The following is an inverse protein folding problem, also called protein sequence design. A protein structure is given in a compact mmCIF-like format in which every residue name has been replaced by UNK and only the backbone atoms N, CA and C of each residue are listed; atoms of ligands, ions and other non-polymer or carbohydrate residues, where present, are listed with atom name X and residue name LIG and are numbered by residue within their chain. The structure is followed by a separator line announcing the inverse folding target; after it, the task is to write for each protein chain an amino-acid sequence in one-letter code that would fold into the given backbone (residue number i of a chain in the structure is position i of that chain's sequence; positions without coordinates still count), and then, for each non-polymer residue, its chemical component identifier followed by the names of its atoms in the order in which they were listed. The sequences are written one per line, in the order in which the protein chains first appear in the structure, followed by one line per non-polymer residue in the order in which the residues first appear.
data_IF_275183010585
#
_entry.id   IF_275183010585
#
_cell.length_a   1.000
_cell.length_b   1.000
_cell.length_c   1.000
_cell.angle_alpha   90.00
_cell.angle_beta   90.00
_cell.angle_gamma   90.00
#
_symmetry.space_group_name_H-M   'P 1'
#
loop_
_entity.id
_entity.type
_entity.pdbx_description
1 polymer ?
#
# COMPACT_ATOMS: atom_id res chain seq x y z
N UNK A 1 -3.51 -19.89 -20.00
CA UNK A 1 -2.00 -19.33 -19.27
C UNK A 1 -1.73 -18.47 -18.70
N UNK A 2 -1.74 -18.03 -17.02
CA UNK A 2 -1.11 -16.90 -16.41
C UNK A 2 0.35 -16.76 -16.94
N UNK A 3 0.85 -16.20 -17.57
CA UNK A 3 2.09 -16.25 -17.62
C UNK A 3 3.03 -16.03 -16.53
N UNK A 4 3.80 -16.91 -15.71
CA UNK A 4 4.48 -16.84 -14.46
C UNK A 4 5.56 -15.66 -14.55
N UNK A 5 5.49 -14.51 -15.29
CA UNK A 5 6.02 -13.57 -15.57
C UNK A 5 5.19 -12.34 -14.77
N UNK A 6 3.78 -12.91 -14.94
CA UNK A 6 2.86 -11.33 -13.94
C UNK A 6 3.22 -11.88 -12.25
N UNK A 7 3.41 -13.25 -12.11
CA UNK A 7 3.26 -13.85 -10.76
C UNK A 7 4.60 -13.40 -9.74
N UNK A 8 5.58 -13.36 -11.03
CA UNK A 8 7.13 -12.34 -10.22
C UNK A 8 7.14 -10.89 -9.78
N UNK A 9 6.31 -10.46 -10.48
CA UNK A 9 6.14 -9.02 -10.26
C UNK A 9 4.95 -8.62 -9.34
N UNK A 10 4.02 -9.70 -8.94
CA UNK A 10 3.12 -9.75 -7.84
C UNK A 10 3.60 -9.60 -6.73
N UNK A 11 4.37 -11.08 -6.35
CA UNK A 11 5.15 -11.10 -5.17
C UNK A 11 5.58 -9.77 -4.71
N UNK A 12 6.46 -8.77 -4.91
CA UNK A 12 6.33 -7.61 -3.85
C UNK A 12 5.44 -6.92 -3.71
N UNK A 13 4.27 -6.69 -4.40
CA UNK A 13 3.49 -6.21 -4.08
C UNK A 13 2.90 -6.50 -3.13
N UNK A 14 2.36 -7.62 -2.84
CA UNK A 14 1.46 -8.75 -2.08
C UNK A 14 2.48 -8.94 -0.83
N UNK A 15 3.50 -8.69 -0.73
CA UNK A 15 4.45 -9.06 0.23
C UNK A 15 4.53 -7.99 1.04
N UNK A 16 4.77 -6.74 0.38
CA UNK A 16 5.02 -5.68 1.17
C UNK A 16 3.75 -5.31 1.58
N UNK A 17 2.09 -5.15 1.18
CA UNK A 17 0.95 -5.02 1.49
C UNK A 17 0.89 -6.00 2.99
N UNK A 18 1.36 -7.04 2.65
CA UNK A 18 0.93 -8.02 3.95
C UNK A 18 1.60 -7.66 5.15
N UNK A 19 3.55 -7.25 4.98
CA UNK A 19 3.69 -7.16 5.63
C UNK A 19 3.62 -5.98 6.73
N UNK A 20 3.65 -4.64 6.02
CA UNK A 20 3.47 -3.19 6.49
C UNK A 20 1.88 -3.56 7.34
N UNK A 21 1.02 -4.51 6.96
CA UNK A 21 -0.55 -4.36 7.53
C UNK A 21 -0.29 -5.38 8.53
N UNK A 22 0.56 -6.24 8.81
CA UNK A 22 0.88 -6.84 10.15
C UNK A 22 1.40 -6.32 11.08
N UNK A 23 2.58 -5.12 10.38
CA UNK A 23 3.24 -4.29 11.44
C UNK A 23 2.33 -3.32 12.22
N UNK A 24 1.34 -2.69 11.41
CA UNK A 24 0.45 -1.81 12.00
C UNK A 24 -0.94 -2.29 12.93
N UNK A 25 -1.34 -3.92 12.51
CA UNK A 25 -2.49 -4.51 13.25
C UNK A 25 -1.74 -4.79 14.31
N UNK A 26 -0.22 -5.36 14.66
CA UNK A 26 0.60 -5.84 16.12
C UNK A 26 0.81 -4.36 17.05
N UNK A 27 1.15 -3.60 15.97
CA UNK A 27 1.22 -2.20 17.16
C UNK A 27 0.17 -1.73 17.63
N UNK A 28 -0.72 -2.20 16.79
CA UNK A 28 -2.06 -1.65 17.72
C UNK A 28 -2.39 -2.44 18.18
N UNK A 29 -2.22 -3.92 18.29
CA UNK A 29 -2.50 -4.71 19.21
C UNK A 29 -1.52 -4.68 20.85
N UNK A 30 -0.34 -4.20 20.78
CA UNK A 30 0.37 -4.09 21.74
C UNK A 30 0.23 -2.69 22.38
N UNK A 31 -0.91 -1.55 21.59
CA UNK A 31 -0.94 -0.14 22.44
C UNK A 31 0.40 0.58 21.52
N UNK A 32 0.56 0.30 20.44
CA UNK A 32 1.82 1.23 20.24
C UNK A 32 1.49 2.04 19.44
N UNK A 33 0.17 1.94 18.95
CA UNK A 33 -0.94 2.33 17.50
C UNK A 33 -1.78 4.00 18.77
N UNK A 34 -1.68 5.14 17.98
CA UNK A 34 -2.30 6.25 19.36
C UNK A 34 -3.40 6.01 19.69
N UNK A 35 -3.97 5.98 20.63
CA UNK A 35 -5.36 5.64 21.14
C UNK A 35 -6.09 7.25 21.34
N UNK A 36 -6.09 8.14 20.30
CA UNK A 36 -6.73 9.33 20.38
C UNK A 36 -7.94 9.55 19.39
N UNK A 37 -8.92 10.00 19.85
CA UNK A 37 -9.88 10.21 18.99
C UNK A 37 -10.35 10.36 17.69
N UNK A 38 -9.10 11.43 17.48
CA UNK A 38 -8.47 12.30 15.71
C UNK A 38 -7.67 11.12 14.81
N UNK A 39 -7.62 10.02 15.81
CA UNK A 39 -6.43 8.85 14.76
C UNK A 39 -7.80 8.52 13.96
N UNK A 40 -8.71 7.54 14.36
CA UNK A 40 -9.28 6.86 13.32
C UNK A 40 -10.31 7.18 12.40
N UNK A 41 -10.37 9.00 12.12
CA UNK A 41 -10.89 8.82 11.07
C UNK A 41 -10.01 10.02 10.10
N UNK A 42 -8.44 10.13 10.50
CA UNK A 42 -7.43 10.20 10.12
C UNK A 42 -7.58 9.03 8.98
N UNK A 43 -6.77 7.93 9.29
CA UNK A 43 -6.85 7.05 9.14
C UNK A 43 -7.61 6.14 8.08
N UNK A 44 -9.25 6.22 8.35
CA UNK A 44 -10.16 6.63 7.23
C UNK A 44 -10.31 7.01 6.31
N UNK A 45 -9.76 8.58 6.52
CA UNK A 45 -9.67 9.15 5.60
C UNK A 45 -8.63 9.09 4.20
N UNK A 46 -7.40 8.60 5.00
CA UNK A 46 -6.54 7.91 4.22
C UNK A 46 -6.72 6.86 3.19
N UNK A 47 -7.00 5.90 4.09
CA UNK A 47 -7.75 4.81 3.04
C UNK A 47 -8.82 5.19 2.32
N UNK A 48 -9.50 5.89 2.08
CA UNK A 48 -10.52 5.97 1.25
C UNK A 48 -9.67 7.53 -0.01
N UNK A 49 -8.50 7.80 0.64
CA UNK A 49 -7.74 8.91 -0.38
C UNK A 49 -7.07 7.78 -0.95
N UNK A 50 -6.38 6.59 -0.42
CA UNK A 50 -5.88 5.06 -1.41
C UNK A 50 -6.57 5.19 -2.40
N UNK A 51 -7.77 4.78 -2.16
CA UNK A 51 -8.96 3.99 -3.45
C UNK A 51 -8.87 5.35 -4.41
N UNK A 52 -8.51 6.65 -4.02
CA UNK A 52 -9.35 7.54 -4.94
C UNK A 52 -7.77 7.56 -5.83
N UNK A 53 -7.19 7.49 -5.48
CA UNK A 53 -5.40 7.33 -5.82
C UNK A 53 -5.54 6.04 -6.80
N UNK A 54 -5.81 4.82 -6.59
CA UNK A 54 -5.80 3.71 -7.03
C UNK A 54 -6.89 3.66 -8.39
N UNK A 55 -7.98 4.32 -8.38
CA UNK A 55 -8.84 4.51 -9.27
C UNK A 55 -8.33 5.68 -10.42
N UNK A 56 -7.33 6.79 -10.05
CA UNK A 56 -7.27 7.46 -10.95
C UNK A 56 -5.84 6.95 -11.65
N UNK A 57 -4.72 6.31 -11.28
CA UNK A 57 -3.34 5.38 -11.49
C UNK A 57 -4.58 4.53 -12.51
N UNK A 58 -5.23 3.90 -12.07
CA UNK A 58 -6.37 2.96 -13.59
C UNK A 58 -6.38 3.65 -14.85
N UNK A 59 -7.87 4.59 -14.40
CA UNK A 59 -7.82 6.07 -15.13
C UNK A 59 -7.12 6.24 -16.44
N UNK A 60 -5.60 6.50 -15.92
CA UNK A 60 -4.50 7.36 -16.88
C UNK A 60 -3.80 6.36 -17.16
N UNK A 61 -4.06 4.90 -16.97
CA UNK A 61 -3.09 4.14 -16.93
C UNK A 61 -1.68 4.16 -16.52
N UNK A 62 -1.32 4.95 -15.37
CA UNK A 62 -0.23 5.32 -15.00
C UNK A 62 0.63 4.19 -14.98
N UNK A 63 2.12 3.46 -15.03
CA UNK A 63 2.71 2.69 -14.27
C UNK A 63 3.91 3.44 -12.66
N UNK A 64 3.17 2.82 -12.21
CA UNK A 64 4.09 2.99 -10.64
C UNK A 64 5.42 2.41 -10.96
N UNK A 65 6.60 3.33 -10.87
CA UNK A 65 7.99 2.87 -11.16
C UNK A 65 8.42 1.90 -9.79
N UNK A 66 7.70 2.06 -8.63
CA UNK A 66 7.43 1.21 -7.22
C UNK A 66 6.74 0.95 -6.82
N UNK A 67 6.33 0.47 -7.18
CA UNK A 67 4.59 -0.48 -6.77
C UNK A 67 4.83 -1.04 -5.43
N UNK A 68 6.15 -1.49 -4.76
CA UNK A 68 6.36 -2.26 -3.72
C UNK A 68 6.48 -1.11 -2.81
N UNK A 69 6.78 0.03 -3.09
CA UNK A 69 6.32 1.27 -1.90
C UNK A 69 5.24 1.68 -1.50
N UNK A 70 4.33 1.84 -2.54
CA UNK A 70 2.86 2.28 -2.55
C UNK A 70 2.26 1.10 -1.95
N UNK A 71 2.39 0.44 -2.25
CA UNK A 71 1.20 -0.82 -1.15
C UNK A 71 1.95 -0.61 -0.18
N UNK A 72 3.07 -1.16 0.29
CA UNK A 72 3.72 -0.89 1.79
C UNK A 72 3.27 0.45 2.51
N UNK A 73 3.13 1.41 1.92
CA UNK A 73 2.30 2.81 2.77
C UNK A 73 0.61 2.11 2.80
N UNK A 74 0.10 1.96 1.67
CA UNK A 74 -1.17 1.36 1.84
C UNK A 74 -1.76 0.09 2.72
N UNK A 75 -0.48 -0.72 3.21
CA UNK A 75 -0.32 -1.83 3.92
C UNK A 75 -0.41 -1.24 4.98
N UNK A 76 0.41 -0.01 5.64
CA UNK A 76 0.27 0.44 6.87
C UNK A 76 -1.30 1.10 7.19
N UNK A 77 -1.71 1.76 6.22
CA UNK A 77 -2.74 2.53 6.62
C UNK A 77 -3.69 1.60 6.83
N UNK A 78 -3.95 0.56 6.21
CA UNK A 78 -5.31 -0.45 6.04
C UNK A 78 -4.97 -1.20 7.46
N UNK A 79 -3.79 -1.53 7.49
CA UNK A 79 -3.52 -2.18 8.90
C UNK A 79 -4.04 -1.62 10.60
N UNK A 80 -4.13 -0.19 10.22
CA UNK A 80 -4.63 0.69 11.61
C UNK A 80 -5.95 0.92 11.52
N UNK A 81 -6.74 0.98 9.92
CA UNK A 81 -7.69 0.96 9.65
C UNK A 81 -8.70 -0.81 10.65
N UNK A 82 -8.23 -1.56 9.98
CA UNK A 82 -8.71 -2.60 10.65
C UNK A 82 -8.21 -3.33 12.23
N UNK A 83 -7.65 -2.45 12.70
CA UNK A 83 -7.56 -2.78 13.84
C UNK A 83 -8.82 -1.45 14.75
N UNK A 84 -9.14 -0.92 14.30
CA UNK A 84 -10.32 0.27 14.84
C UNK A 84 -11.39 -0.98 14.69
N UNK A 85 -11.70 -1.48 13.47
CA UNK A 85 -12.75 -2.54 13.35
C UNK A 85 -12.78 -3.50 14.16
N UNK A 86 -11.92 -4.13 14.74
CA UNK A 86 -11.78 -5.19 15.87
C UNK A 86 -11.48 -4.79 17.12
N UNK A 87 -10.83 -3.94 17.18
CA UNK A 87 -10.70 -3.05 18.80
C UNK A 87 -11.34 -3.93 19.98
N UNK A 88 -11.99 -4.21 19.97
CA UNK A 88 -12.58 -5.02 20.92
C UNK A 88 -12.18 -6.12 21.10
N UNK A 89 -12.47 -6.80 19.78
CA UNK A 89 -12.08 -8.35 19.48
C UNK A 89 -10.74 -8.65 19.57
N UNK A 90 -9.69 -7.66 19.58
CA UNK A 90 -7.99 -7.66 19.99
C UNK A 90 -7.96 -7.74 21.45
N UNK A 91 -8.68 -7.07 22.16
CA UNK A 91 -8.44 -6.52 23.56
C UNK A 91 -8.86 -7.91 24.34
N UNK A 92 -10.03 -8.68 23.81
CA UNK A 92 -10.19 -10.07 24.77
C UNK A 92 -9.39 -11.69 23.73
N UNK A 93 -8.47 -11.05 23.73
CA UNK A 93 -7.06 -12.57 22.51
C UNK A 93 -6.76 -13.10 23.89
N UNK A 94 -5.99 -12.30 24.79
CA UNK A 94 -5.95 -12.67 26.20
C UNK A 94 -4.30 -13.49 26.08
N UNK A 95 -4.23 -14.57 26.40
CA UNK A 95 -3.27 -15.12 26.50
C UNK A 95 -3.10 -16.14 24.77
N UNK A 96 -3.72 -16.26 24.00
CA UNK A 96 -4.00 -16.81 22.18
C UNK A 96 -3.63 -15.27 21.40
N UNK A 97 -3.46 -13.97 21.84
CA UNK A 97 -3.16 -12.97 20.79
C UNK A 97 -2.57 -12.58 19.98
N UNK A 98 -0.80 -14.00 20.38
CA UNK A 98 -0.44 -14.37 19.03
C UNK A 98 -0.85 -15.04 18.04
N UNK A 99 -1.70 -16.20 18.18
CA UNK A 99 -2.07 -16.84 17.41
C UNK A 99 -3.35 -16.41 16.41
N UNK A 100 -4.05 -15.21 17.48
CA UNK A 100 -5.17 -14.68 16.48
C UNK A 100 -4.55 -13.93 15.38
N UNK A 101 -4.06 -13.21 15.74
CA UNK A 101 -3.02 -12.06 15.35
C UNK A 101 -2.82 -12.88 13.61
N UNK A 102 -2.14 -13.99 13.94
CA UNK A 102 -1.68 -14.80 12.78
C UNK A 102 -2.44 -15.37 11.85
N UNK A 103 -4.10 -16.03 12.68
CA UNK A 103 -5.13 -16.41 12.00
C UNK A 103 -6.02 -15.48 11.33
N UNK A 104 -5.88 -14.42 11.96
CA UNK A 104 -6.61 -13.06 10.91
C UNK A 104 -5.34 -12.82 9.98
N UNK A 105 -4.53 -12.59 9.70
CA UNK A 105 -3.55 -12.01 8.83
C UNK A 105 -3.81 -13.68 7.39
N UNK A 106 -3.70 -14.40 8.27
CA UNK A 106 -4.09 -15.25 7.01
C UNK A 106 -5.03 -15.22 6.40
N UNK A 107 -6.11 -15.24 7.29
CA UNK A 107 -7.39 -15.03 7.03
C UNK A 107 -7.76 -13.76 5.89
N UNK A 108 -7.37 -12.59 6.37
CA UNK A 108 -7.34 -11.93 5.30
C UNK A 108 -6.58 -11.97 4.03
N UNK A 109 -5.29 -12.85 3.93
CA UNK A 109 -4.53 -13.02 2.51
C UNK A 109 -5.42 -13.94 1.98
N UNK A 110 -6.01 -15.04 2.56
CA UNK A 110 -6.94 -15.55 1.97
C UNK A 110 -8.56 -15.43 1.30
N UNK A 111 -8.74 -14.21 1.97
CA UNK A 111 -9.88 -13.68 1.50
C UNK A 111 -9.48 -12.71 0.42
N UNK A 112 -8.24 -11.88 0.37
CA UNK A 112 -7.83 -11.38 -0.76
C UNK A 112 -7.70 -12.05 -2.03
N UNK A 113 -6.75 -13.08 -1.98
CA UNK A 113 -6.90 -14.30 -3.11
C UNK A 113 -8.05 -14.98 -3.54
N UNK A 114 -9.17 -15.34 -2.41
CA UNK A 114 -10.25 -15.70 -2.86
C UNK A 114 -11.38 -14.67 -3.97
N UNK A 115 -11.02 -13.47 -3.63
CA UNK A 115 -11.77 -12.38 -3.97
C UNK A 115 -10.90 -12.05 -5.50
N UNK A 116 -9.70 -11.88 -5.54
CA UNK A 116 -8.96 -11.67 -6.65
C UNK A 116 -9.32 -13.10 -7.75
N UNK A 117 -9.71 -13.76 -7.44
CA UNK A 117 -9.80 -15.52 -8.14
C UNK A 117 -11.39 -14.89 -8.57
N UNK A 118 -12.27 -14.63 -7.90
CA UNK A 118 -13.54 -14.51 -8.29
C UNK A 118 -14.06 -13.08 -9.38
N UNK A 119 -13.14 -12.17 -8.63
CA UNK A 119 -13.90 -10.80 -9.58
C UNK A 119 -13.24 -11.00 -10.83
N UNK A 120 -11.64 -10.89 -11.24
CA UNK A 120 -11.27 -10.75 -11.76
C UNK A 120 -11.97 -11.71 -13.28
N UNK A 121 -11.57 -12.82 -13.44
CA UNK A 121 -12.24 -13.27 -14.87
C UNK A 121 -13.92 -12.97 -14.43
N UNK A 122 -14.95 -13.06 -13.59
CA UNK A 122 -16.06 -12.02 -13.38
C UNK A 122 -15.64 -10.65 -14.32
N UNK A 123 -15.02 -10.02 -14.13
CA UNK A 123 -14.94 -8.78 -14.79
C UNK A 123 -14.44 -8.84 -16.17
N UNK A 124 -13.34 -9.88 -16.70
CA UNK A 124 -12.62 -10.31 -17.87
C UNK A 124 -14.25 -10.88 -18.62
N UNK A 125 -14.97 -12.11 -18.50
CA UNK A 125 -15.91 -12.56 -19.01
C UNK A 125 -17.05 -11.00 -19.39
N UNK A 126 -17.70 -10.41 -18.05
CA UNK A 126 -18.12 -9.03 -18.51
C UNK A 126 -17.74 -8.26 -19.47
N UNK A 127 -16.61 -7.98 -19.28
CA UNK A 127 -15.94 -6.46 -20.69
C UNK A 127 -15.74 -7.19 -21.75
N UNK A 128 -15.17 -8.95 -22.01
CA UNK A 128 -14.75 -9.20 -23.09
C UNK A 128 -16.31 -9.09 -23.80
N UNK A 129 -17.30 -9.46 -23.41
CA UNK A 129 -18.86 -9.35 -23.67
C UNK A 129 -19.48 -8.17 -24.24
N UNK A 130 -19.21 -6.70 -23.37
CA UNK A 130 -19.99 -5.94 -23.58
C UNK A 130 -19.42 -4.43 -23.62
N UNK A 131 -17.97 -4.28 -23.26
CA UNK A 131 -17.51 -3.15 -23.14
C UNK A 131 -15.77 -3.40 -23.29
N UNK A 132 -15.24 -2.52 -24.61
CA UNK A 132 -13.66 -2.61 -24.74
C UNK A 132 -12.59 -2.59 -22.95
N UNK A 133 -12.46 -3.98 -23.05
CA UNK A 133 -11.55 -4.08 -21.03
C UNK A 133 -10.72 -2.50 -20.72
N UNK A 134 -10.37 -1.50 -21.69
CA UNK A 134 -9.69 -0.46 -21.13
C UNK A 134 -10.99 0.61 -20.74
N UNK A 135 -12.42 1.17 -21.29
CA UNK A 135 -13.11 2.05 -21.57
C UNK A 135 -14.18 1.18 -19.85
N UNK A 136 -13.95 -0.48 -19.74
CA UNK A 136 -14.76 -0.70 -18.65
C UNK A 136 -13.91 -0.38 -17.52
N UNK A 137 -12.29 -0.78 -17.49
CA UNK A 137 -11.84 -0.29 -16.13
C UNK A 137 -12.22 1.09 -15.74
N UNK A 138 -12.28 2.39 -17.15
CA UNK A 138 -12.07 3.41 -16.68
C UNK A 138 -13.46 3.69 -15.75
N UNK A 139 -14.65 3.25 -16.75
CA UNK A 139 -16.10 3.66 -15.92
C UNK A 139 -15.91 2.69 -14.44
N UNK A 140 -15.59 1.52 -14.44
CA UNK A 140 -15.49 1.10 -12.61
C UNK A 140 -14.61 1.89 -12.03
N UNK A 141 -13.54 2.02 -12.41
CA UNK A 141 -12.84 3.37 -12.09
C UNK A 141 -12.98 4.60 -11.44
N UNK A 142 -13.62 5.59 -12.29
CA UNK A 142 -14.52 6.51 -11.84
C UNK A 142 -15.63 6.51 -10.81
N UNK A 143 -16.72 4.92 -11.11
CA UNK A 143 -17.69 4.65 -9.92
C UNK A 143 -17.38 4.64 -8.91
N UNK A 144 -15.93 3.78 -8.58
CA UNK A 144 -15.34 3.61 -7.25
C UNK A 144 -14.30 4.82 -6.68
N UNK A 145 -13.69 5.63 -7.60
CA UNK A 145 -13.61 6.88 -7.02
C UNK A 145 -14.36 7.80 -6.56
N UNK A 146 -15.42 7.83 -7.30
CA UNK A 146 -16.97 8.77 -6.87
C UNK A 146 -17.38 8.34 -5.51
N UNK A 147 -17.21 7.37 -5.35
CA UNK A 147 -17.83 6.70 -4.24
C UNK A 147 -16.68 7.17 -3.03
N UNK A 148 -15.68 6.32 -3.28
CA UNK A 148 -14.53 7.16 -2.02
C UNK A 148 -14.42 8.31 -1.95
N UNK A 149 -14.54 9.30 -3.12
CA UNK A 149 -14.28 10.63 -2.98
C UNK A 149 -15.42 11.03 -1.71
N UNK A 150 -16.68 10.45 -1.70
CA UNK A 150 -17.42 11.00 -0.91
C UNK A 150 -17.36 10.67 0.74
N UNK A 151 -16.68 9.47 0.46
CA UNK A 151 -16.05 8.64 1.75
C UNK A 151 -15.41 9.48 2.26
N UNK A 152 -14.07 9.27 1.45
CA UNK A 152 -12.85 10.63 2.12
C UNK A 152 -13.55 12.03 2.58
N UNK A 153 -14.38 12.46 1.96
CA UNK A 153 -14.82 13.79 2.21
C UNK A 153 -15.05 13.96 3.52
N UNK A 154 -15.93 13.31 3.95
CA UNK A 154 -17.14 12.58 5.08
C UNK A 154 -15.91 13.05 6.40
N UNK A 155 -15.24 11.73 5.96
CA UNK A 155 -13.89 11.49 7.30
C UNK A 155 -12.87 12.12 7.58
N UNK A 156 -12.85 13.11 6.46
CA UNK A 156 -12.15 14.44 6.42
C UNK A 156 -12.62 15.54 7.27
N UNK A 157 -13.64 15.82 6.85
CA UNK A 157 -14.83 16.73 7.86
C UNK A 157 -14.95 16.60 9.43
N UNK A 158 -14.95 15.04 8.84
CA UNK A 158 -15.12 14.31 10.57
C UNK A 158 -13.70 14.57 11.46
N UNK A 159 -12.77 14.68 10.58
CA UNK A 159 -11.12 14.76 11.40
C UNK A 159 -11.20 16.40 11.43
N UNK A 160 -11.46 17.09 10.41
CA UNK A 160 -11.06 18.36 10.71
C UNK A 160 -11.86 19.43 11.80
N UNK A 161 -12.93 19.06 12.62
CA UNK A 161 -13.45 19.46 13.87
C UNK A 161 -12.69 19.10 15.11
N UNK A 162 -11.52 17.66 14.87
CA UNK A 162 -10.78 17.93 15.98
C UNK A 162 -10.08 19.34 16.10
N UNK A 163 -10.34 19.61 17.46
CA UNK A 163 -9.07 20.87 17.14
C UNK A 163 -7.49 20.14 17.91
N UNK A 164 -6.52 20.49 17.55
CA UNK A 164 -5.30 19.29 17.82
C UNK A 164 -4.71 20.41 18.81
N UNK A 165 -5.28 21.00 20.25
CA UNK A 165 -4.28 21.42 21.05
C UNK A 165 -2.79 21.01 20.87
N UNK A 166 -2.04 22.28 21.56
CA UNK A 166 -0.44 21.51 21.93
C UNK A 166 -0.44 20.54 23.45
N UNK A 167 0.08 19.75 22.94
CA UNK A 167 0.33 18.73 23.89
C UNK A 167 0.76 18.79 25.18
N UNK A 168 0.27 18.73 26.42
CA UNK A 168 1.25 18.63 27.72
C UNK A 168 1.94 18.27 27.90
N UNK A 169 3.19 18.83 28.06
CA UNK A 169 4.52 17.59 27.78
C UNK A 169 4.56 17.22 29.41
N UNK A 170 4.12 16.11 29.22
CA UNK A 170 4.23 15.07 30.53
C UNK A 170 5.13 13.80 30.22
N UNK A 171 4.75 12.73 31.63
CA UNK A 171 4.87 11.51 31.07
C UNK A 171 4.11 11.14 29.84
N UNK A 172 3.45 11.17 29.80
CA UNK A 172 1.92 10.08 28.43
C UNK A 172 2.92 10.51 27.67
N UNK A 173 2.99 12.30 27.41
CA UNK A 173 3.35 12.47 25.95
C UNK A 173 5.09 11.84 25.71
N UNK A 174 6.21 11.49 26.61
CA UNK A 174 6.88 11.22 26.31
C UNK A 174 7.13 9.67 26.29
N UNK A 175 6.07 8.98 26.69
CA UNK A 175 5.91 7.83 26.60
C UNK A 175 5.23 7.20 24.80
N UNK A 176 4.13 8.31 24.34
CA UNK A 176 3.59 8.17 23.42
C UNK A 176 4.45 8.90 22.25
N UNK A 177 5.65 9.58 22.20
CA UNK A 177 6.95 9.66 21.75
C UNK A 177 7.65 8.66 21.34
N UNK A 178 8.15 7.80 22.58
CA UNK A 178 8.43 6.86 22.35
C UNK A 178 8.54 5.69 21.71
N UNK A 179 6.59 5.25 22.13
CA UNK A 179 6.04 4.35 21.06
C UNK A 179 5.68 4.53 19.63
N UNK A 180 6.13 5.84 18.87
CA UNK A 180 6.06 6.12 17.66
C UNK A 180 7.47 6.18 17.33
N UNK A 181 8.75 6.40 18.24
CA UNK A 181 9.62 6.38 17.76
C UNK A 181 9.87 4.85 17.74
N UNK A 182 10.23 3.82 18.07
CA UNK A 182 9.87 2.75 18.05
C UNK A 182 8.91 2.02 16.90
N UNK A 183 7.82 2.68 16.50
CA UNK A 183 6.89 2.15 15.47
C UNK A 183 7.74 2.39 13.95
N UNK A 184 8.15 3.58 13.86
CA UNK A 184 9.39 4.16 13.30
C UNK A 184 10.58 3.34 12.67
N UNK A 185 10.90 3.07 13.98
CA UNK A 185 12.51 2.39 13.46
C UNK A 185 12.00 0.81 13.40
N UNK A 186 10.98 0.25 13.63
CA UNK A 186 9.92 -1.44 13.36
C UNK A 186 10.03 -1.16 11.53
N UNK A 187 9.34 0.04 11.31
CA UNK A 187 8.54 0.54 9.59
C UNK A 187 9.91 0.61 8.45
N UNK A 188 10.98 1.22 9.41
CA UNK A 188 12.18 1.56 8.91
C UNK A 188 13.25 0.32 8.78
N UNK A 189 13.10 -0.48 9.74
CA UNK A 189 13.95 -1.92 9.74
C UNK A 189 13.65 -2.73 8.52
N UNK A 190 12.13 -2.79 8.49
CA UNK A 190 10.87 -3.40 8.09
C UNK A 190 11.23 -3.03 6.01
N UNK A 191 11.40 -1.89 5.97
CA UNK A 191 11.24 -1.07 4.84
C UNK A 191 13.03 -1.63 3.90
N UNK A 192 14.01 -1.44 4.67
CA UNK A 192 15.64 -1.89 4.85
C UNK A 192 15.81 -3.04 4.24
N UNK A 193 14.81 -4.57 5.67
CA UNK A 193 15.06 -5.31 5.16
C UNK A 193 14.48 -6.00 3.67
N UNK A 194 13.27 -5.54 2.94
CA UNK A 194 12.27 -5.81 2.36
C UNK A 194 13.18 -5.37 0.93
N UNK A 195 13.69 -3.99 0.94
CA UNK A 195 14.75 -3.24 -0.36
C UNK A 195 15.59 -4.34 -0.21
N UNK A 196 16.37 -4.54 0.50
CA UNK A 196 17.64 -5.36 0.72
C UNK A 196 17.14 -7.54 -0.29
N UNK A 197 16.34 -7.70 0.19
CA UNK A 197 15.60 -9.35 0.02
C UNK A 197 15.08 -8.74 -1.76
N UNK A 198 14.26 -8.00 -2.04
CA UNK A 198 13.72 -7.52 -3.12
C UNK A 198 14.96 -7.22 -4.40
N UNK A 199 15.73 -6.69 -3.75
CA UNK A 199 17.56 -6.28 -4.07
C UNK A 199 17.83 -7.49 -4.64
N UNK A 200 17.85 -8.60 -3.90
CA UNK A 200 18.96 -9.65 -3.98
C UNK A 200 18.37 -10.71 -5.16
N UNK A 201 16.72 -10.51 -5.03
CA UNK A 201 16.24 -11.22 -6.15
C UNK A 201 16.07 -10.86 -7.33
N UNK A 202 16.34 -9.51 -7.47
CA UNK A 202 16.20 -8.98 -9.37
C UNK A 202 14.26 -8.73 -8.83
N UNK A 203 13.63 -8.27 -8.05
CA UNK A 203 12.80 -8.42 -8.09
C UNK A 203 12.42 -6.64 -8.31
N UNK A 204 13.00 -6.06 -8.37
CA UNK A 204 12.82 -4.18 -8.17
C UNK A 204 14.46 -4.26 -8.77
N UNK A 205 14.34 -2.97 -10.06
CA UNK A 205 15.74 -2.52 -10.50
C UNK A 205 16.32 -1.37 -9.81
N UNK A 206 17.44 -1.43 -9.34
CA UNK A 206 18.31 -0.61 -8.21
C UNK A 206 18.48 0.98 -8.72
N UNK A 207 18.27 1.93 -7.55
CA UNK A 207 17.99 2.95 -8.03
C UNK A 207 19.75 3.47 -9.02
N UNK A 208 20.51 2.67 -8.88
CA UNK A 208 21.54 3.39 -9.52
C UNK A 208 21.83 3.29 -10.79
N UNK A 209 20.88 2.89 -11.55
CA UNK A 209 20.73 2.70 -12.82
C UNK A 209 20.48 4.21 -14.05
N UNK A 210 19.88 4.83 -13.04
CA UNK A 210 19.44 6.53 -13.28
C UNK A 210 20.97 7.17 -13.76
N UNK A 211 22.01 7.01 -14.16
CA UNK A 211 22.94 8.20 -14.54
C UNK A 211 22.93 8.66 -15.67
N UNK A 212 22.59 9.65 -16.26
CA UNK A 212 23.03 10.01 -17.71
C UNK A 212 23.58 8.89 -18.68
N UNK A 213 23.29 8.21 -19.36
CA UNK A 213 23.68 7.36 -20.11
C UNK A 213 24.44 8.30 -21.20
N UNK A 214 25.72 8.16 -21.46
CA UNK A 214 26.80 8.99 -21.92
C UNK A 214 26.79 8.08 -23.20
N UNK A 215 25.37 8.85 -24.40
CA UNK A 215 25.45 8.22 -25.34
C UNK A 215 26.14 9.16 -26.51
N UNK A 216 27.62 9.80 -26.00
CA UNK A 216 28.10 10.90 -27.12
C UNK A 216 28.78 10.12 -27.63
N UNK A 217 29.59 9.18 -27.90
CA UNK A 217 30.79 8.97 -28.31
C UNK A 217 30.73 7.76 -29.43
N UNK A 218 29.60 7.23 -30.30
CA UNK A 218 29.11 6.46 -31.25
C UNK A 218 28.75 7.17 -32.52
N UNK A 219 28.89 8.38 -32.52
CA UNK A 219 28.70 9.28 -33.91
C UNK A 219 29.50 9.89 -34.64
N UNK A 220 30.74 9.89 -34.34
CA UNK A 220 31.80 10.49 -35.28
C UNK A 220 33.01 9.50 -35.81
N UNK A 221 32.54 7.92 -35.73
CA UNK A 221 33.80 7.13 -36.47
C UNK A 221 33.19 6.43 -37.82
N UNK A 222 31.94 7.31 -38.51
CA UNK A 222 32.15 7.17 -39.82
C UNK A 222 31.54 7.84 -40.43
N UNK A 223 32.54 8.87 -41.18
CA UNK A 223 32.92 9.09 -42.28
C UNK A 223 34.65 8.99 -42.96
N UNK A 224 34.89 8.08 -43.72
CA UNK A 224 35.66 7.75 -45.42
C UNK A 224 35.27 8.12 -46.23
N UNK A 225 35.42 9.37 -47.21
CA UNK A 225 35.11 9.72 -48.53
C UNK A 225 35.63 8.85 -49.36
N UNK A 226 34.66 8.05 -50.23
CA UNK A 226 34.93 7.31 -51.56
C UNK A 226 35.49 8.09 -52.49
N UNK A 227 36.46 7.86 -52.86
CA UNK A 227 37.31 8.51 -53.92
C UNK A 227 37.54 7.62 -55.30
N UNK A 228 36.76 8.58 -56.45
CA UNK A 228 36.63 8.39 -57.85
C UNK A 228 37.38 9.11 -58.70
#
# INVERSE_FOLDING_TARGET
MIPLRSLRGLIPVVTSFTIAHSITLISSAFGLAPNVLWFPPLIETLIALSIVYMAFENIVGARLEHRWVVTFAFGLIHGFGFSFLFSDTLQFAGGHLFSSLLAFNVGVELGQLFILLLVIPLLSVLFSRFVQERIGTILLSALIAHSAWHWMLERGTTFSEYQLAMPIVDSIFFASLMRWAMLLLIIAGAVWAMYEVFRRFALIEPLSSYGPSDNLSDGLSNKKPRES
#
